data_IF_139496876935
#
_entry.id   IF_139496876935
#
_cell.length_a   1.000
_cell.length_b   1.000
_cell.length_c   1.000
_cell.angle_alpha   90.00
_cell.angle_beta   90.00
_cell.angle_gamma   90.00
#
_symmetry.space_group_name_H-M   'P 1'
#
loop_
_entity.id
_entity.type
_entity.pdbx_description
1 polymer ?
#
# COMPACT_ATOMS: atom_id res chain seq x y z
N UNK A 1 -6.08 -33.66 -19.77
CA UNK A 1 -7.10 -32.92 -19.04
C UNK A 1 -6.50 -32.71 -17.68
N UNK A 2 -5.84 -32.96 -16.61
CA UNK A 2 -5.07 -32.45 -15.51
C UNK A 2 -4.43 -31.39 -15.49
N UNK A 3 -3.19 -31.40 -17.18
CA UNK A 3 -2.58 -30.65 -17.12
C UNK A 3 -2.71 -29.48 -17.49
N UNK A 4 -4.21 -29.39 -18.34
CA UNK A 4 -4.55 -27.86 -18.89
C UNK A 4 -5.18 -27.23 -18.20
N UNK A 5 -6.06 -28.07 -16.64
CA UNK A 5 -6.69 -27.68 -15.48
C UNK A 5 -5.32 -26.69 -14.53
N UNK A 6 -4.50 -27.35 -14.71
CA UNK A 6 -3.00 -26.86 -14.10
C UNK A 6 -3.01 -25.43 -14.52
N UNK A 7 -2.80 -25.33 -15.90
CA UNK A 7 -2.59 -24.30 -16.64
C UNK A 7 -3.31 -22.88 -16.48
N UNK A 8 -4.59 -23.32 -16.43
CA UNK A 8 -5.29 -22.60 -16.43
C UNK A 8 -5.58 -21.45 -14.71
N UNK A 9 -5.22 -22.22 -13.67
CA UNK A 9 -5.25 -22.23 -12.19
C UNK A 9 -3.86 -21.07 -12.10
N UNK A 10 -2.79 -21.41 -12.97
CA UNK A 10 -1.81 -20.56 -12.54
C UNK A 10 -1.99 -19.17 -13.37
N UNK A 11 -3.16 -19.55 -14.37
CA UNK A 11 -3.00 -18.10 -15.54
C UNK A 11 -4.21 -17.13 -14.51
N UNK A 12 -4.82 -18.09 -13.69
CA UNK A 12 -6.12 -17.22 -12.73
C UNK A 12 -5.55 -16.66 -11.87
N UNK A 13 -4.25 -17.22 -11.43
CA UNK A 13 -3.61 -16.61 -10.25
C UNK A 13 -2.72 -15.50 -10.60
N UNK A 14 -2.29 -15.65 -11.73
CA UNK A 14 -1.79 -14.39 -12.36
C UNK A 14 -2.24 -13.35 -12.75
N UNK A 15 -3.44 -13.57 -12.99
CA UNK A 15 -4.55 -12.22 -13.45
C UNK A 15 -4.99 -11.47 -12.35
N UNK A 16 -5.17 -12.69 -10.96
CA UNK A 16 -5.57 -11.67 -9.63
C UNK A 16 -4.30 -10.61 -9.41
N UNK A 17 -3.20 -11.11 -9.95
CA UNK A 17 -1.96 -10.31 -8.99
C UNK A 17 -2.31 -9.03 -9.54
N UNK A 18 -2.66 -8.95 -11.19
CA UNK A 18 -2.27 -7.63 -11.76
C UNK A 18 -3.03 -6.72 -11.56
N UNK A 19 -4.22 -7.32 -11.15
CA UNK A 19 -6.03 -6.30 -10.90
C UNK A 19 -4.91 -5.87 -9.18
N UNK A 20 -4.81 -5.93 -8.34
CA UNK A 20 -3.96 -5.30 -7.13
C UNK A 20 -2.66 -4.90 -7.26
N UNK A 21 -2.24 -4.83 -8.42
CA UNK A 21 -1.15 -3.88 -8.82
C UNK A 21 -2.13 -2.02 -9.44
N UNK A 22 -2.75 -2.82 -10.12
CA UNK A 22 -3.14 -1.92 -10.88
C UNK A 22 -4.15 -0.92 -9.54
N UNK A 23 -5.46 -1.44 -8.86
CA UNK A 23 -5.57 -0.81 -7.66
C UNK A 23 -4.48 -0.30 -6.77
N UNK A 24 -3.62 -0.51 -6.48
CA UNK A 24 -2.28 0.16 -5.65
C UNK A 24 -2.02 1.12 -6.72
N UNK A 25 -1.56 1.38 -7.96
CA UNK A 25 -1.13 1.73 -8.60
C UNK A 25 -2.51 3.53 -8.52
N UNK A 26 -3.57 3.06 -8.67
CA UNK A 26 -4.25 3.98 -9.34
C UNK A 26 -4.73 4.81 -8.00
N UNK A 27 -4.42 3.78 -6.88
CA UNK A 27 -4.70 4.72 -5.44
C UNK A 27 -3.45 5.29 -5.24
N UNK A 28 -2.33 4.76 -5.28
CA UNK A 28 -1.01 6.13 -5.47
C UNK A 28 -1.02 6.71 -5.89
N UNK A 29 -1.80 6.88 -7.11
CA UNK A 29 -2.04 8.08 -7.93
C UNK A 29 -2.94 9.44 -6.93
N UNK A 30 -3.91 8.83 -6.82
CA UNK A 30 -4.91 9.63 -6.06
C UNK A 30 -4.51 10.18 -4.65
N UNK A 31 -3.35 9.36 -4.04
CA UNK A 31 -2.99 9.65 -2.93
C UNK A 31 -2.20 10.76 -2.54
N UNK A 32 -1.29 10.89 -3.75
CA UNK A 32 -0.47 11.81 -4.52
C UNK A 32 -1.42 13.13 -4.51
N UNK A 33 -2.44 13.38 -5.19
CA UNK A 33 -2.59 14.52 -6.10
C UNK A 33 -3.72 15.33 -4.30
N UNK A 34 -4.30 14.45 -3.92
CA UNK A 34 -4.95 14.36 -2.53
C UNK A 34 -3.97 14.95 -1.45
N UNK A 35 -2.84 14.46 -1.70
CA UNK A 35 -1.37 14.89 -0.40
C UNK A 35 -0.87 16.30 -1.20
N UNK A 36 -0.90 16.51 -2.51
CA UNK A 36 -0.61 17.82 -2.69
C UNK A 36 -1.63 19.09 -2.65
N UNK A 37 -2.92 18.56 -3.13
CA UNK A 37 -3.43 20.08 -2.40
C UNK A 37 -3.95 20.00 -0.86
N UNK A 38 -3.89 18.58 -0.04
CA UNK A 38 -3.51 19.05 1.60
C UNK A 38 -2.94 19.58 2.13
N UNK A 39 -1.07 19.45 1.67
CA UNK A 39 -0.39 19.87 1.82
C UNK A 39 -0.61 21.56 1.42
N UNK A 40 -0.74 21.82 0.39
CA UNK A 40 -0.91 23.28 0.19
C UNK A 40 -2.10 24.10 0.80
N UNK A 41 -2.82 23.47 0.87
CA UNK A 41 -4.42 23.87 1.92
C UNK A 41 -3.83 24.20 3.46
N UNK A 42 -2.88 23.49 3.33
CA UNK A 42 -1.94 23.44 5.60
C UNK A 42 -0.79 24.79 5.62
N UNK A 43 -0.26 25.09 3.71
CA UNK A 43 0.19 26.36 4.26
C UNK A 43 -0.89 27.83 3.83
N UNK A 44 -1.28 27.25 3.04
CA UNK A 44 -2.00 28.34 3.23
C UNK A 44 -3.00 29.06 4.06
N UNK A 45 -3.19 28.03 5.10
CA UNK A 45 -4.18 28.12 6.00
C UNK A 45 -3.09 28.71 7.03
N UNK A 46 -1.88 28.40 7.01
CA UNK A 46 -0.92 28.66 7.93
C UNK A 46 -0.55 27.81 9.24
N UNK A 47 -1.07 26.65 9.37
CA UNK A 47 -1.24 25.67 10.27
C UNK A 47 0.38 25.02 10.07
N UNK A 48 1.03 24.66 8.46
CA UNK A 48 2.57 24.31 8.15
C UNK A 48 3.39 25.95 7.94
N UNK A 49 4.09 26.50 8.52
CA UNK A 49 4.65 27.41 8.04
C UNK A 49 6.13 27.15 8.42
N UNK A 50 6.89 28.06 7.96
CA UNK A 50 8.34 28.12 8.30
C UNK A 50 8.73 27.91 9.86
N UNK A 51 8.28 28.49 10.52
CA UNK A 51 7.78 28.76 11.97
C UNK A 51 7.86 27.08 12.76
N UNK A 52 6.58 26.39 11.91
CA UNK A 52 6.54 25.22 12.64
C UNK A 52 7.54 24.58 12.12
N UNK A 53 7.97 24.36 11.01
CA UNK A 53 9.76 23.37 10.69
C UNK A 53 10.79 24.02 11.29
N UNK A 54 10.98 24.82 11.49
CA UNK A 54 11.87 25.06 12.46
C UNK A 54 11.77 25.60 13.90
N UNK A 55 11.09 25.60 14.58
CA UNK A 55 11.11 26.65 15.59
C UNK A 55 10.30 25.19 16.20
N UNK A 56 9.10 24.35 16.22
CA UNK A 56 8.21 23.52 17.11
C UNK A 56 8.80 21.98 16.37
N UNK A 57 9.29 21.91 15.18
CA UNK A 57 9.82 20.60 14.66
C UNK A 57 11.60 20.69 15.17
N UNK A 58 11.83 21.94 15.61
CA UNK A 58 13.05 21.62 16.00
C UNK A 58 14.22 21.33 14.15
N UNK A 59 13.85 21.25 13.04
CA UNK A 59 14.68 21.24 11.95
C UNK A 59 15.34 22.03 11.84
N UNK A 60 16.88 21.50 11.10
CA UNK A 60 17.95 22.34 10.40
C UNK A 60 17.15 23.76 9.88
N UNK A 61 17.69 24.91 9.71
CA UNK A 61 17.17 25.63 9.14
C UNK A 61 17.70 26.61 7.54
N UNK A 62 19.14 24.84 7.59
CA UNK A 62 19.53 24.57 5.56
C UNK A 62 18.72 24.03 5.12
N UNK A 63 17.41 23.79 5.63
CA UNK A 63 16.63 22.86 4.78
C UNK A 63 15.69 23.38 3.68
N UNK A 64 15.39 23.61 2.59
CA UNK A 64 14.42 23.93 1.67
C UNK A 64 13.18 24.48 2.12
N UNK A 65 12.35 24.82 1.68
CA UNK A 65 11.11 24.95 2.67
C UNK A 65 10.52 24.04 1.78
N UNK A 66 10.24 23.82 0.22
CA UNK A 66 9.95 23.32 -0.54
C UNK A 66 11.02 21.43 -0.62
N UNK A 67 11.78 21.43 -0.25
CA UNK A 67 12.52 19.96 0.69
C UNK A 67 11.08 19.98 1.55
N UNK A 68 11.10 20.50 2.51
CA UNK A 68 9.97 20.52 4.43
C UNK A 68 8.35 20.24 3.35
N UNK A 69 8.05 21.11 1.94
CA UNK A 69 6.77 20.47 2.07
C UNK A 69 6.75 18.93 0.99
N UNK A 70 7.97 18.49 0.26
CA UNK A 70 7.98 17.33 -0.41
C UNK A 70 8.03 16.23 0.83
N UNK A 71 8.31 16.48 1.60
CA UNK A 71 8.75 15.28 3.11
C UNK A 71 7.65 15.12 3.30
N UNK A 72 6.57 16.50 3.91
CA UNK A 72 5.39 16.02 4.45
C UNK A 72 4.19 15.27 3.29
N UNK A 73 4.12 16.07 2.69
CA UNK A 73 3.43 15.50 1.12
C UNK A 73 3.67 13.43 1.04
N UNK A 74 5.13 13.14 1.09
CA UNK A 74 5.78 11.91 1.77
C UNK A 74 5.27 11.36 2.56
N UNK A 75 5.34 12.16 3.96
CA UNK A 75 4.80 11.16 5.29
C UNK A 75 2.92 11.13 4.93
N UNK A 76 2.49 11.87 3.77
CA UNK A 76 1.03 11.74 4.38
C UNK A 76 0.69 10.67 3.11
N UNK A 77 1.24 10.33 2.22
CA UNK A 77 1.32 9.19 1.02
C UNK A 77 1.65 8.18 2.01
N UNK A 78 2.59 7.89 2.55
CA UNK A 78 2.83 6.77 3.15
C UNK A 78 1.78 6.42 4.12
N UNK A 79 1.05 7.60 5.11
CA UNK A 79 -0.03 6.77 5.82
C UNK A 79 -1.42 6.72 5.21
N UNK A 80 -1.41 7.17 3.67
CA UNK A 80 -2.40 6.50 3.41
C UNK A 80 -2.25 5.23 2.16
N UNK A 81 -0.91 4.67 1.94
CA UNK A 81 -1.00 3.76 1.71
C UNK A 81 -1.21 2.88 2.97
N UNK A 82 -0.54 3.20 4.12
CA UNK A 82 -0.48 2.29 5.34
C UNK A 82 -2.62 1.90 5.29
N UNK A 83 -3.20 2.95 5.75
CA UNK A 83 -4.69 2.74 5.92
C UNK A 83 -5.37 1.96 4.52
N UNK A 84 -4.83 1.97 3.40
CA UNK A 84 -5.77 1.36 2.26
C UNK A 84 -5.20 -0.24 2.01
N UNK A 85 -4.31 0.00 3.06
CA UNK A 85 -3.27 -1.90 2.80
C UNK A 85 -4.05 -2.45 4.30
N UNK A 86 -4.33 -1.80 5.16
CA UNK A 86 -5.38 -2.19 6.27
C UNK A 86 -6.62 -2.59 6.14
N UNK A 87 -6.99 -1.63 5.15
CA UNK A 87 -8.15 -1.40 4.43
C UNK A 87 -8.66 -3.26 3.51
N UNK A 88 -7.61 -3.06 2.74
CA UNK A 88 -7.66 -4.15 1.97
C UNK A 88 -7.19 -5.68 2.91
N UNK A 89 -6.73 -5.71 3.58
CA UNK A 89 -6.21 -6.92 4.71
C UNK A 89 -7.97 -7.25 5.38
N UNK A 90 -8.68 -6.13 6.14
CA UNK A 90 -10.01 -6.04 6.47
C UNK A 90 -11.15 -6.53 5.64
N UNK A 91 -11.43 -5.80 4.36
CA UNK A 91 -12.38 -5.86 3.72
C UNK A 91 -12.45 -7.07 2.66
N UNK A 92 -11.46 -7.21 2.04
CA UNK A 92 -10.66 -8.54 1.14
C UNK A 92 -10.80 -9.78 1.49
N UNK A 93 -11.34 -11.09 0.75
CA UNK A 93 -11.44 -12.14 0.84
C UNK A 93 -10.18 -12.67 0.43
N UNK A 94 -9.33 -12.04 -0.58
CA UNK A 94 -7.89 -12.43 -0.91
C UNK A 94 -7.30 -12.03 -0.04
N UNK A 95 -7.29 -11.04 0.70
CA UNK A 95 -6.31 -10.16 2.16
C UNK A 95 -6.19 -10.72 3.35
N UNK A 96 -7.41 -11.59 3.55
CA UNK A 96 -7.57 -12.73 4.59
C UNK A 96 -6.83 -13.77 4.28
N UNK A 97 -7.08 -14.15 2.92
CA UNK A 97 -6.10 -15.38 2.39
C UNK A 97 -4.44 -14.98 2.60
N UNK A 98 -4.13 -16.17 3.33
CA UNK A 98 -2.62 -16.39 3.98
C UNK A 98 -2.06 -16.49 2.94
N UNK A 99 -1.03 -15.07 2.45
CA UNK A 99 0.24 -15.05 1.31
C UNK A 99 1.22 -16.11 2.06
N UNK A 100 0.53 -17.46 1.55
CA UNK A 100 1.99 -18.63 1.67
C UNK A 100 1.11 -19.63 1.31
N UNK A 101 -0.10 -19.54 0.82
CA UNK A 101 -0.70 -21.56 0.64
C UNK A 101 0.47 -22.30 -0.48
N UNK A 102 0.98 -22.73 0.22
CA UNK A 102 2.36 -23.41 -0.86
C UNK A 102 1.68 -23.98 -2.06
N UNK A 103 2.87 -23.39 -3.09
CA UNK A 103 2.79 -24.32 -4.31
C UNK A 103 2.58 -25.47 -4.11
N UNK A 104 1.89 -26.36 -5.25
CA UNK A 104 1.69 -28.21 -4.77
C UNK A 104 2.88 -28.70 -5.44
N UNK A 105 4.34 -27.54 -5.51
CA UNK A 105 5.92 -28.52 -5.15
C UNK A 105 6.15 -27.70 -4.21
N UNK A 106 5.62 -27.32 -2.88
CA UNK A 106 6.58 -27.13 -1.55
C UNK A 106 6.16 -28.43 -0.63
N UNK A 107 7.36 -28.98 -0.15
CA UNK A 107 7.51 -30.30 -0.13
C UNK A 107 6.75 -30.78 1.64
N UNK A 108 6.27 -29.42 2.22
CA UNK A 108 5.54 -29.87 3.49
C UNK A 108 4.34 -29.39 2.73
N UNK A 109 3.48 -30.21 2.37
CA UNK A 109 1.99 -29.72 2.48
C UNK A 109 1.53 -30.13 3.97
N UNK A 110 0.61 -29.14 4.36
CA UNK A 110 0.25 -28.98 6.16
C UNK A 110 -0.56 -30.07 6.25
N UNK A 111 -0.58 -31.30 6.97
CA UNK A 111 -0.74 -32.10 7.13
C UNK A 111 -2.51 -32.34 7.80
N UNK A 112 -2.70 -30.88 8.22
CA UNK A 112 -3.93 -30.36 8.77
C UNK A 112 -5.34 -29.92 7.43
N UNK A 113 -4.24 -30.04 6.28
CA UNK A 113 -5.34 -30.14 4.93
C UNK A 113 -6.23 -31.27 4.34
N UNK A 114 -5.76 -31.99 4.65
CA UNK A 114 -6.23 -33.25 4.13
C UNK A 114 -7.53 -34.06 5.39
N UNK A 115 -8.99 -33.14 5.11
CA UNK A 115 -10.20 -33.18 5.74
C UNK A 115 -10.65 -34.88 5.89
N UNK A 116 -9.67 -35.60 6.69
CA UNK A 116 -10.30 -36.50 7.51
C UNK A 116 -10.35 -36.67 9.04
N UNK A 117 -11.39 -35.34 9.52
CA UNK A 117 -12.15 -35.88 10.80
C UNK A 117 -13.45 -35.83 9.72
#
# INVERSE_FOLDING_TARGET
MRLEKKKKEQLSKRKGLSVRTLIFVVWLAISFAVAYFLVEYLFDTGYLSEKFYYTDLALPRNWSITLLKGATMFVIVILMQIILTLGFMIGSPEGRRRTGDPSLYSRNKDPFDDGRF
#
